data_IF_368044207127
#
_entry.id   IF_368044207127
#
_cell.length_a   1.000
_cell.length_b   1.000
_cell.length_c   1.000
_cell.angle_alpha   90.00
_cell.angle_beta   90.00
_cell.angle_gamma   90.00
#
_symmetry.space_group_name_H-M   'P 1'
#
loop_
_entity.id
_entity.type
_entity.pdbx_description
1 polymer ?
#
# COMPACT_ATOMS: atom_id res chain seq x y z
N UNK A 1 -1.94 9.51 -13.90
CA UNK A 1 -0.82 9.87 -12.90
C UNK A 1 -0.58 8.39 -12.00
N UNK A 2 0.38 7.44 -11.85
CA UNK A 2 0.54 6.31 -10.91
C UNK A 2 1.49 6.55 -10.25
N UNK A 3 1.12 5.86 -8.89
CA UNK A 3 2.20 5.99 -7.55
C UNK A 3 3.04 5.02 -7.77
N UNK A 4 4.57 5.23 -7.20
CA UNK A 4 5.35 3.98 -7.06
C UNK A 4 5.11 3.20 -5.84
N UNK A 5 5.14 1.94 -5.53
CA UNK A 5 5.19 0.89 -4.62
C UNK A 5 6.73 0.93 -4.23
N UNK A 6 6.65 1.43 -2.55
CA UNK A 6 8.33 1.01 -2.15
C UNK A 6 7.43 0.15 -0.77
N UNK A 7 8.47 -1.21 -0.36
CA UNK A 7 8.35 -1.44 0.68
C UNK A 7 9.18 -1.03 1.81
N UNK A 8 8.97 -0.79 3.23
CA UNK A 8 9.40 -0.40 4.39
C UNK A 8 10.29 -2.17 4.38
N UNK A 9 11.52 -1.84 4.53
CA UNK A 9 11.94 -3.53 5.15
C UNK A 9 11.55 -4.20 5.73
N UNK A 10 11.03 -3.41 7.32
CA UNK A 10 9.83 -4.56 8.10
C UNK A 10 8.77 -4.95 7.35
N UNK A 11 8.13 -4.06 6.17
CA UNK A 11 6.74 -4.70 5.67
C UNK A 11 7.57 -5.88 4.69
N UNK A 12 8.33 -5.68 4.03
CA UNK A 12 8.90 -6.76 3.05
C UNK A 12 9.22 -8.18 3.70
N UNK A 13 9.58 -7.98 5.09
CA UNK A 13 9.89 -9.09 5.70
C UNK A 13 8.41 -9.96 6.31
N UNK A 14 7.96 -9.14 6.69
CA UNK A 14 6.39 -9.62 6.69
C UNK A 14 5.56 -10.12 5.76
N UNK A 15 5.76 -9.45 4.62
CA UNK A 15 5.16 -9.77 3.10
C UNK A 15 6.07 -11.34 2.62
N UNK A 16 7.01 -11.41 2.96
CA UNK A 16 7.37 -13.15 2.91
C UNK A 16 6.56 -14.30 3.42
N UNK A 17 5.87 -13.79 4.87
CA UNK A 17 5.25 -14.83 5.50
C UNK A 17 4.18 -15.85 5.20
N UNK A 18 3.01 -14.89 4.84
CA UNK A 18 1.37 -15.36 3.89
C UNK A 18 2.06 -16.48 2.92
N UNK A 19 1.12 -17.16 2.55
CA UNK A 19 0.68 -17.72 1.42
C UNK A 19 0.78 -17.10 -0.07
N UNK A 20 0.83 -17.97 -0.71
CA UNK A 20 0.89 -17.66 -2.38
C UNK A 20 -0.48 -16.97 -2.75
N UNK A 21 -1.86 -17.68 -2.03
CA UNK A 21 -3.01 -17.12 -3.02
C UNK A 21 -3.28 -15.47 -1.88
N UNK A 22 -2.55 -15.61 -0.96
CA UNK A 22 -3.17 -13.80 0.19
C UNK A 22 -2.18 -13.37 -0.67
N UNK A 23 -0.57 -13.62 -0.90
CA UNK A 23 0.12 -12.47 -1.43
C UNK A 23 -0.50 -12.11 -3.05
N UNK A 24 -1.12 -13.26 -3.64
CA UNK A 24 -1.90 -12.71 -4.81
C UNK A 24 -3.27 -11.71 -4.67
N UNK A 25 -3.81 -11.90 -3.79
CA UNK A 25 -5.16 -10.71 -3.14
C UNK A 25 -4.29 -9.84 -2.95
N UNK A 26 -3.56 -9.31 -2.05
CA UNK A 26 -2.87 -8.30 -1.54
C UNK A 26 -2.15 -7.44 -3.03
N UNK A 27 -1.60 -8.74 -3.84
CA UNK A 27 -0.60 -7.79 -5.03
C UNK A 27 -2.01 -7.40 -6.01
N UNK A 28 -3.18 -7.99 -6.42
CA UNK A 28 -3.89 -7.24 -6.93
C UNK A 28 -4.17 -6.08 -6.49
N UNK A 29 -4.95 -6.34 -4.77
CA UNK A 29 -5.75 -5.00 -4.44
C UNK A 29 -4.54 -3.71 -4.69
N UNK A 30 -2.99 -4.01 -4.31
CA UNK A 30 -2.15 -2.69 -4.60
C UNK A 30 -1.94 -2.39 -5.90
N UNK A 31 -1.83 -2.85 -6.89
CA UNK A 31 -2.45 -2.87 -8.25
C UNK A 31 -3.22 -1.51 -8.74
N UNK A 32 -4.24 -1.89 -7.95
CA UNK A 32 -5.55 -0.97 -8.11
C UNK A 32 -5.13 0.52 -7.27
N UNK A 33 -4.83 0.09 -6.21
CA UNK A 33 -4.36 1.56 -4.91
C UNK A 33 -3.20 2.38 -5.71
N UNK A 34 -2.08 2.15 -6.23
CA UNK A 34 -1.52 2.63 -7.16
C UNK A 34 -1.56 4.10 -8.00
N UNK A 35 -2.94 3.36 -8.52
CA UNK A 35 -3.35 4.03 -9.26
C UNK A 35 -3.87 5.32 -8.66
N UNK A 36 -4.36 5.26 -7.48
CA UNK A 36 -5.15 6.52 -6.95
C UNK A 36 -5.10 6.02 -5.29
N UNK A 37 -4.56 6.32 -4.40
CA UNK A 37 -3.83 5.78 -3.22
C UNK A 37 -4.70 6.43 -2.15
N UNK A 38 -5.29 7.72 -2.17
CA UNK A 38 -6.15 8.50 -1.53
C UNK A 38 -7.64 7.94 -1.63
N UNK A 39 -7.92 6.87 -1.14
CA UNK A 39 -9.30 6.38 -0.82
C UNK A 39 -9.39 7.00 0.93
N UNK A 40 -10.56 8.03 1.10
CA UNK A 40 -11.21 8.04 2.46
C UNK A 40 -11.64 7.00 3.07
N UNK A 41 -12.37 6.24 2.60
CA UNK A 41 -12.70 5.13 3.47
C UNK A 41 -11.78 4.42 4.23
N UNK A 42 -11.04 3.97 3.42
CA UNK A 42 -9.83 3.22 4.35
C UNK A 42 -8.65 3.86 4.77
N UNK A 43 -9.16 5.32 5.50
CA UNK A 43 -7.67 6.28 5.18
C UNK A 43 -7.98 5.61 7.20
N UNK A 44 -6.41 5.72 7.70
CA UNK A 44 -6.28 4.83 9.06
C UNK A 44 -6.52 6.48 10.06
N UNK A 45 -7.23 6.96 10.87
CA UNK A 45 -7.75 7.56 12.17
C UNK A 45 -6.32 8.48 12.79
N UNK A 46 -5.55 7.53 12.89
CA UNK A 46 -4.37 8.62 13.67
C UNK A 46 -3.22 8.69 12.60
N UNK A 47 -3.62 8.85 11.35
CA UNK A 47 -2.49 8.80 10.65
C UNK A 47 -2.61 9.86 9.39
N UNK A 48 -2.58 11.20 10.07
CA UNK A 48 -2.74 12.57 9.18
C UNK A 48 -1.94 13.01 8.62
N UNK A 49 -0.80 13.01 8.41
CA UNK A 49 0.48 13.64 7.86
C UNK A 49 1.20 12.67 6.54
N UNK A 50 1.32 11.53 6.44
CA UNK A 50 2.38 10.88 5.35
C UNK A 50 1.90 11.06 3.86
N UNK A 51 0.96 12.07 3.59
CA UNK A 51 0.25 12.09 2.24
C UNK A 51 0.96 13.58 1.72
N UNK A 52 1.85 14.35 2.46
CA UNK A 52 2.07 16.18 1.74
C UNK A 52 3.11 16.42 0.81
N UNK A 53 3.74 14.86 0.34
CA UNK A 53 4.85 14.97 -0.70
C UNK A 53 3.93 15.05 -2.26
N UNK A 54 3.60 15.88 -2.74
CA UNK A 54 3.70 16.53 -4.05
C UNK A 54 3.51 17.54 -4.50
N UNK A 55 4.89 18.46 -4.11
CA UNK A 55 5.03 19.27 -5.55
C UNK A 55 6.02 18.87 -6.06
#
# INVERSE_FOLDING_TARGET
MTYELEFDPRAWREWQKPGETVKKQFKNKLQQIVQNPRIESTRLSDFTGLLQNQA
#
